data_IF_140239054152
#
_entry.id   IF_140239054152
#
_cell.length_a   1.000
_cell.length_b   1.000
_cell.length_c   1.000
_cell.angle_alpha   90.00
_cell.angle_beta   90.00
_cell.angle_gamma   90.00
#
_symmetry.space_group_name_H-M   'P 1'
#
loop_
_entity.id
_entity.type
_entity.pdbx_description
1 polymer ?
#
# COMPACT_ATOMS: atom_id res chain seq x y z
N UNK A 1 -11.92 -1.64 9.33
CA UNK A 1 -10.95 -2.82 10.00
C UNK A 1 -12.14 -3.51 10.56
N UNK A 2 -12.85 -3.38 11.94
CA UNK A 2 -13.75 -3.47 12.50
C UNK A 2 -14.37 -4.87 12.25
N UNK A 3 -15.66 -4.61 10.76
CA UNK A 3 -15.73 -5.49 10.01
C UNK A 3 -15.36 -6.83 9.35
N UNK A 4 -13.93 -6.56 9.21
CA UNK A 4 -12.84 -7.76 8.48
C UNK A 4 -12.61 -8.52 10.23
N UNK A 5 -11.92 -7.42 11.00
CA UNK A 5 -11.60 -8.10 12.68
C UNK A 5 -13.10 -9.39 13.00
N UNK A 6 -14.05 -8.71 12.93
CA UNK A 6 -15.70 -9.64 13.24
C UNK A 6 -15.53 -10.83 12.57
N UNK A 7 -15.13 -10.50 11.31
CA UNK A 7 -15.16 -12.07 10.10
C UNK A 7 -14.49 -12.65 10.58
N UNK A 8 -12.95 -12.35 10.90
CA UNK A 8 -12.08 -12.89 11.05
C UNK A 8 -11.85 -14.08 12.32
N UNK A 9 -12.83 -13.38 13.45
CA UNK A 9 -12.82 -13.86 14.80
C UNK A 9 -14.02 -14.94 14.98
N UNK A 10 -14.57 -14.46 14.63
CA UNK A 10 -16.10 -15.71 14.32
C UNK A 10 -15.71 -16.55 12.84
N UNK A 11 -14.89 -16.77 12.50
CA UNK A 11 -14.21 -17.69 11.54
C UNK A 11 -12.82 -18.80 11.76
N UNK A 12 -12.56 -18.52 12.99
CA UNK A 12 -10.80 -18.47 13.49
C UNK A 12 -9.93 -18.38 12.37
N UNK A 13 -9.94 -16.85 11.81
CA UNK A 13 -8.75 -16.65 10.76
C UNK A 13 -7.94 -15.79 11.31
N UNK A 14 -6.76 -15.90 10.46
CA UNK A 14 -5.69 -14.85 11.14
C UNK A 14 -5.31 -13.75 9.58
N UNK A 15 -5.19 -12.20 10.52
CA UNK A 15 -5.47 -10.86 9.42
C UNK A 15 -4.05 -10.43 9.59
N UNK A 16 -3.58 -10.38 8.40
CA UNK A 16 -2.23 -9.76 7.64
C UNK A 16 -2.66 -8.20 7.42
N UNK A 17 -2.07 -7.63 7.63
CA UNK A 17 -2.44 -6.33 6.97
C UNK A 17 -0.93 -5.65 6.16
N UNK A 18 -1.68 -5.40 4.93
CA UNK A 18 -0.70 -5.25 3.69
C UNK A 18 -0.89 -3.61 4.27
N UNK A 19 0.06 -2.77 4.86
CA UNK A 19 0.20 -1.91 4.88
C UNK A 19 1.00 -0.81 4.57
N UNK A 20 1.47 -1.43 3.43
CA UNK A 20 3.08 -0.64 2.45
C UNK A 20 2.12 0.41 2.08
N UNK A 21 1.26 0.83 1.77
CA UNK A 21 1.59 2.07 0.86
C UNK A 21 0.39 3.07 2.32
N UNK A 22 0.90 2.74 3.43
CA UNK A 22 -0.07 3.22 4.29
C UNK A 22 1.14 3.50 5.63
N UNK A 23 2.13 3.94 5.59
CA UNK A 23 2.81 4.24 6.72
C UNK A 23 2.26 5.85 7.18
N UNK A 24 1.92 5.15 8.73
CA UNK A 24 1.73 6.19 9.92
C UNK A 24 0.31 6.15 9.47
N UNK A 25 -0.43 6.12 8.44
CA UNK A 25 -1.96 5.99 8.42
C UNK A 25 -2.84 5.21 9.88
N UNK A 26 -3.79 5.24 10.32
CA UNK A 26 -4.32 4.90 11.13
C UNK A 26 -5.93 4.56 10.63
N UNK A 27 -6.48 3.76 11.59
CA UNK A 27 -7.89 3.78 11.23
C UNK A 27 -8.52 4.01 13.05
N UNK A 28 -9.68 4.56 12.70
CA UNK A 28 -9.91 4.85 14.55
C UNK A 28 -8.92 5.50 15.56
N UNK A 29 -7.88 5.90 15.57
CA UNK A 29 -7.08 6.07 15.76
C UNK A 29 -6.12 5.23 16.38
N UNK A 30 -6.35 3.65 15.78
CA UNK A 30 -4.66 2.32 16.14
C UNK A 30 -4.11 2.42 14.44
N UNK A 31 -2.81 2.69 14.54
CA UNK A 31 -1.90 2.64 13.31
C UNK A 31 -2.57 1.43 12.86
N UNK A 32 -2.47 1.37 11.32
CA UNK A 32 -2.13 0.80 10.35
C UNK A 32 -1.23 -0.48 10.21
N UNK A 33 -1.44 -1.95 10.22
CA UNK A 33 -0.16 -2.70 10.42
C UNK A 33 -0.37 -3.11 11.80
N UNK A 34 -1.11 -2.41 12.99
CA UNK A 34 -1.16 -3.19 14.30
C UNK A 34 -2.62 -3.30 15.13
N UNK A 35 -3.42 -3.66 13.70
CA UNK A 35 -4.80 -4.14 14.08
C UNK A 35 -4.82 -5.38 14.39
N UNK A 36 -4.69 -5.82 13.11
CA UNK A 36 -4.51 -7.35 13.04
C UNK A 36 -3.66 -8.43 13.68
N UNK A 37 -3.03 -9.31 13.17
CA UNK A 37 -2.28 -10.59 14.05
C UNK A 37 -1.03 -9.89 13.57
N UNK A 38 -0.73 -9.77 12.60
CA UNK A 38 0.65 -9.00 11.75
C UNK A 38 0.57 -7.98 10.78
N UNK A 39 1.15 -7.01 10.78
CA UNK A 39 1.21 -5.92 9.70
C UNK A 39 2.61 -6.19 8.81
N UNK A 40 2.58 -5.70 7.57
CA UNK A 40 3.72 -5.13 6.73
C UNK A 40 3.48 -3.89 6.50
N UNK A 41 4.97 -3.07 6.40
CA UNK A 41 5.33 -2.10 6.54
C UNK A 41 6.45 -2.00 4.98
N UNK A 42 6.29 -0.75 4.18
CA UNK A 42 7.45 -1.04 2.92
C UNK A 42 8.05 0.84 3.09
N UNK A 43 9.45 0.45 3.14
CA UNK A 43 10.36 1.79 3.34
C UNK A 43 11.20 1.53 2.19
N UNK A 44 10.41 1.45 0.46
CA UNK A 44 10.89 1.61 -0.40
C UNK A 44 10.96 3.05 -1.19
N UNK A 45 11.88 3.36 -1.95
CA UNK A 45 11.70 4.73 -2.12
C UNK A 45 10.70 5.36 -2.72
N UNK A 46 9.53 4.87 -2.91
CA UNK A 46 8.32 5.31 -3.38
C UNK A 46 7.39 5.73 -1.98
N UNK A 47 7.69 5.30 -1.10
CA UNK A 47 6.68 5.70 0.11
C UNK A 47 7.00 7.04 1.13
N UNK A 48 5.60 6.81 1.99
CA UNK A 48 5.63 8.43 2.90
C UNK A 48 6.85 8.53 3.22
N UNK A 49 8.10 7.39 4.06
CA UNK A 49 9.05 7.34 4.30
C UNK A 49 10.06 6.23 4.04
N UNK A 50 11.04 6.77 3.92
CA UNK A 50 11.95 5.87 2.82
C UNK A 50 13.33 5.99 3.48
N UNK A 51 14.00 4.73 3.51
CA UNK A 51 15.65 4.43 3.37
C UNK A 51 15.56 3.63 1.84
N UNK A 52 15.29 4.00 0.98
CA UNK A 52 15.91 3.27 -0.16
C UNK A 52 15.09 2.24 -0.42
N UNK A 53 15.36 1.10 0.11
CA UNK A 53 15.06 0.02 0.00
C UNK A 53 14.81 -0.79 2.01
N UNK A 54 13.43 -1.21 1.87
CA UNK A 54 13.29 -1.85 3.26
C UNK A 54 12.08 -1.86 3.89
N UNK A 55 11.67 -2.55 4.59
CA UNK A 55 10.44 -2.43 5.46
C UNK A 55 10.41 -3.42 6.77
N UNK A 56 9.61 -3.76 7.36
CA UNK A 56 9.31 -4.21 8.45
C UNK A 56 7.97 -4.79 8.71
N UNK A 57 7.90 -6.11 9.60
CA UNK A 57 7.01 -6.70 9.98
C UNK A 57 6.57 -5.97 11.64
N UNK A 58 5.54 -5.94 12.10
CA UNK A 58 4.81 -5.59 13.05
C UNK A 58 4.02 -6.81 14.08
N UNK A 59 3.94 -7.42 15.05
CA UNK A 59 3.02 -8.40 15.50
C UNK A 59 3.42 -7.81 16.84
N UNK A 60 1.92 -8.54 17.75
CA UNK A 60 2.22 -8.49 19.06
C UNK A 60 2.43 -10.39 19.52
N UNK A 61 2.40 -11.12 18.66
CA UNK A 61 2.47 -12.64 18.56
C UNK A 61 3.75 -13.01 18.98
N UNK A 62 4.10 -13.44 20.09
CA UNK A 62 5.98 -13.72 20.22
C UNK A 62 5.60 -15.34 18.96
N UNK A 63 5.09 -16.12 18.95
CA UNK A 63 5.87 -17.02 18.02
C UNK A 63 5.54 -16.64 16.79
N UNK A 64 4.70 -15.32 16.25
CA UNK A 64 5.22 -14.90 14.81
C UNK A 64 6.17 -14.08 14.73
N UNK A 65 6.70 -13.62 15.93
CA UNK A 65 7.90 -13.01 15.69
C UNK A 65 9.37 -13.36 16.13
N UNK A 66 9.09 -14.63 16.69
CA UNK A 66 10.24 -15.68 16.38
C UNK A 66 10.74 -16.06 14.81
N UNK A 67 9.48 -16.71 14.45
CA UNK A 67 9.56 -17.71 13.32
C UNK A 67 10.00 -16.66 11.99
N UNK A 68 9.53 -15.51 12.32
CA UNK A 68 9.78 -14.28 11.60
C UNK A 68 10.97 -13.79 11.24
N UNK A 69 11.82 -13.51 12.37
CA UNK A 69 13.01 -13.17 12.93
C UNK A 69 14.20 -14.56 12.54
N UNK A 70 13.71 -15.93 12.82
CA UNK A 70 14.40 -16.71 11.94
C UNK A 70 14.63 -16.94 10.38
N UNK A 71 13.15 -16.78 10.13
CA UNK A 71 13.13 -16.96 8.43
C UNK A 71 13.80 -15.42 8.00
N UNK A 72 13.93 -14.46 8.35
CA UNK A 72 14.66 -13.08 7.64
C UNK A 72 16.26 -13.11 7.50
N UNK A 73 16.67 -13.92 9.06
CA UNK A 73 18.25 -14.15 8.96
C UNK A 73 18.73 -15.25 8.91
N UNK A 74 18.15 -15.95 8.20
CA UNK A 74 18.56 -17.21 7.46
C UNK A 74 19.17 -18.50 8.78
N UNK A 75 18.13 -18.14 10.14
CA UNK A 75 18.55 -18.79 10.82
C UNK A 75 19.88 -18.43 12.03
N UNK A 76 20.83 -17.20 11.25
CA UNK A 76 22.02 -16.97 11.95
C UNK A 76 22.03 -16.16 13.84
N UNK A 77 20.65 -15.97 13.90
CA UNK A 77 20.16 -15.65 14.91
C UNK A 77 20.51 -16.68 16.15
N UNK A 78 21.09 -17.95 16.10
CA UNK A 78 21.60 -18.38 16.79
C UNK A 78 23.33 -18.19 16.81
N UNK A 79 24.09 -17.59 16.31
CA UNK A 79 25.27 -17.24 16.15
C UNK A 79 25.36 -15.90 17.20
N UNK A 80 24.61 -15.30 17.15
CA UNK A 80 24.74 -14.14 18.08
C UNK A 80 24.00 -13.89 19.56
N UNK A 81 23.81 -15.14 19.89
CA UNK A 81 24.07 -15.27 21.01
C UNK A 81 23.36 -14.65 22.59
N UNK A 82 23.03 -13.31 22.50
CA UNK A 82 22.42 -12.96 23.47
C UNK A 82 21.03 -12.23 22.75
N UNK A 83 20.76 -12.37 21.77
CA UNK A 83 19.22 -11.30 21.22
C UNK A 83 18.03 -12.22 21.42
N UNK A 84 18.40 -13.49 21.64
CA UNK A 84 17.42 -14.42 21.29
C UNK A 84 17.66 -15.71 22.58
N UNK A 85 17.88 -15.73 23.23
CA UNK A 85 17.99 -16.92 24.54
C UNK A 85 17.09 -17.29 25.18
N UNK A 86 15.94 -16.60 25.33
CA UNK A 86 14.53 -16.61 25.11
C UNK A 86 13.58 -16.93 23.90
N UNK A 87 14.18 -17.33 23.12
CA UNK A 87 13.13 -18.41 22.27
C UNK A 87 13.08 -19.99 22.38
N UNK A 88 11.63 -19.69 21.95
CA UNK A 88 10.92 -21.00 22.62
C UNK A 88 10.95 -21.96 21.15
N UNK A 89 11.09 -21.24 19.98
CA UNK A 89 11.12 -21.85 18.56
C UNK A 89 12.55 -22.28 18.38
N UNK A 90 12.47 -23.21 17.44
CA UNK A 90 13.52 -24.27 16.87
C UNK A 90 14.14 -23.31 15.42
N UNK A 91 15.39 -23.42 15.58
CA UNK A 91 15.85 -22.81 14.39
C UNK A 91 15.10 -23.63 12.68
N UNK A 92 14.83 -22.93 12.00
CA UNK A 92 14.82 -23.68 10.53
C UNK A 92 15.48 -23.19 9.51
N UNK A 93 15.77 -23.18 8.24
CA UNK A 93 16.08 -22.42 7.28
C UNK A 93 15.29 -21.89 6.70
N UNK A 94 15.91 -20.40 6.68
CA UNK A 94 15.03 -18.89 6.19
C UNK A 94 15.31 -18.30 5.04
N UNK A 95 15.86 -17.61 4.90
CA UNK A 95 16.23 -16.68 3.47
C UNK A 95 17.06 -15.54 4.32
N UNK A 96 17.77 -14.44 3.13
CA UNK A 96 18.38 -13.85 3.90
C UNK A 96 17.30 -12.57 3.52
N UNK A 97 16.83 -11.51 4.59
CA UNK A 97 16.16 -10.37 4.28
C UNK A 97 16.63 -9.25 5.07
N UNK A 98 17.53 -9.58 6.17
CA UNK A 98 18.28 -8.15 6.52
C UNK A 98 18.97 -6.99 6.05
N UNK A 99 18.21 -5.80 6.34
CA UNK A 99 19.01 -4.52 6.30
C UNK A 99 20.48 -4.11 6.65
N UNK A 100 21.21 -2.66 5.98
CA UNK A 100 22.15 -2.80 6.56
C UNK A 100 22.33 -1.64 7.26
N UNK A 101 22.81 -0.90 7.95
CA UNK A 101 22.94 0.10 8.81
C UNK A 101 23.00 1.50 9.00
N UNK A 102 23.49 1.30 7.28
CA UNK A 102 23.16 2.67 6.60
C UNK A 102 21.78 3.31 6.32
N UNK A 103 20.92 1.85 5.64
CA UNK A 103 19.58 2.27 5.58
C UNK A 103 18.67 2.55 6.77
N UNK A 104 19.12 1.86 8.25
CA UNK A 104 18.68 2.00 9.64
C UNK A 104 18.90 3.13 9.63
N UNK A 105 19.97 3.90 9.52
CA UNK A 105 20.50 5.03 9.87
C UNK A 105 19.32 6.35 9.24
N UNK A 106 19.46 6.12 8.42
CA UNK A 106 18.38 7.27 7.43
C UNK A 106 16.87 6.92 7.78
N UNK A 107 16.62 5.44 8.03
CA UNK A 107 14.90 5.25 8.64
C UNK A 107 15.05 5.75 9.85
N UNK A 108 15.78 5.73 10.23
CA UNK A 108 15.60 6.46 12.46
C UNK A 108 15.29 8.17 11.92
N UNK A 109 16.20 8.71 10.77
CA UNK A 109 15.73 10.10 10.51
C UNK A 109 14.25 10.39 10.29
N UNK A 110 14.24 9.47 9.36
CA UNK A 110 12.53 9.65 8.70
C UNK A 110 11.55 9.10 9.23
N UNK A 111 11.26 8.41 10.31
CA UNK A 111 10.13 8.30 11.36
C UNK A 111 10.21 9.44 12.37
N UNK A 112 11.13 10.17 12.63
CA UNK A 112 11.41 11.50 13.74
C UNK A 112 10.57 12.23 12.69
N UNK A 113 10.52 12.43 11.38
CA UNK A 113 9.83 13.03 10.40
C UNK A 113 8.66 12.95 9.99
N UNK A 114 8.28 11.53 10.76
CA UNK A 114 6.80 10.97 9.72
C UNK A 114 5.59 11.85 10.71
N UNK A 115 5.65 12.49 11.40
CA UNK A 115 3.78 13.12 12.07
C UNK A 115 4.18 14.36 11.03
N UNK A 116 5.21 15.00 11.03
CA UNK A 116 5.21 16.05 10.66
C UNK A 116 4.91 16.09 9.01
N UNK A 117 5.65 15.31 8.48
CA UNK A 117 4.92 15.03 7.14
C UNK A 117 3.30 14.65 6.47
N UNK A 118 2.44 13.37 7.64
CA UNK A 118 1.46 13.25 8.00
C UNK A 118 0.68 14.77 7.52
N UNK A 119 1.24 15.52 8.61
CA UNK A 119 0.60 16.32 9.04
C UNK A 119 0.00 17.62 7.68
N UNK A 120 1.33 17.87 7.35
CA UNK A 120 1.42 18.31 6.48
C UNK A 120 0.74 17.85 5.21
N UNK A 121 0.91 16.60 4.59
CA UNK A 121 0.08 16.05 3.66
C UNK A 121 -1.55 15.94 3.58
N UNK A 122 -1.97 15.62 5.16
CA UNK A 122 -3.55 16.23 5.19
C UNK A 122 -3.81 17.33 5.48
N UNK A 123 -3.32 18.53 6.02
CA UNK A 123 -3.32 19.73 5.86
C UNK A 123 -3.59 19.84 4.30
N UNK A 124 -2.65 19.54 3.40
CA UNK A 124 -3.12 20.02 2.07
C UNK A 124 -3.92 19.01 0.92
N UNK A 125 -3.88 18.07 1.11
CA UNK A 125 -5.29 17.45 0.70
C UNK A 125 -6.65 17.96 1.35
N UNK A 126 -6.62 18.41 2.98
CA UNK A 126 -8.26 18.95 3.14
C UNK A 126 -9.00 20.29 2.16
N UNK A 127 -6.96 21.37 2.33
CA UNK A 127 -7.28 22.60 1.65
C UNK A 127 -8.16 22.58 0.21
N UNK A 128 -7.13 21.15 -0.50
CA UNK A 128 -7.59 21.29 -1.57
C UNK A 128 -9.20 20.43 -2.23
N UNK A 129 -9.19 19.43 -1.24
CA UNK A 129 -10.89 19.02 -0.76
C UNK A 129 -11.72 20.15 -0.45
N UNK A 130 -11.44 21.25 -0.13
CA UNK A 130 -12.61 21.84 0.48
C UNK A 130 -12.78 23.18 -0.53
N UNK A 131 -11.53 23.29 -1.40
CA UNK A 131 -11.84 24.58 -2.74
C UNK A 131 -12.40 23.63 -4.03
N UNK A 132 -12.23 22.21 -3.90
CA UNK A 132 -12.42 22.02 -4.80
C UNK A 132 -14.18 21.46 -5.21
N UNK A 133 -14.88 21.23 -3.87
CA UNK A 133 -15.81 20.28 -3.17
C UNK A 133 -17.10 20.26 -4.12
N UNK A 134 -17.34 21.80 -4.68
CA UNK A 134 -18.27 21.82 -4.93
C UNK A 134 -18.30 21.93 -7.23
N UNK A 135 -16.63 21.74 -7.43
CA UNK A 135 -16.96 20.84 -8.94
C UNK A 135 -16.77 19.38 -9.06
N UNK A 136 -16.35 18.72 -8.33
CA UNK A 136 -15.92 17.21 -8.58
C UNK A 136 -16.05 16.36 -6.91
N UNK A 137 -16.06 15.35 -7.66
CA UNK A 137 -16.58 14.47 -6.41
C UNK A 137 -15.57 13.13 -6.06
N UNK A 138 -15.37 13.01 -4.36
CA UNK A 138 -13.96 12.09 -4.69
C UNK A 138 -14.08 11.03 -3.99
N UNK A 139 -13.51 10.00 -4.33
CA UNK A 139 -14.09 8.65 -3.72
C UNK A 139 -13.97 9.02 -2.08
N UNK A 140 -14.73 8.40 -1.31
CA UNK A 140 -14.83 8.37 0.02
C UNK A 140 -13.76 7.67 0.90
N UNK A 141 -12.81 8.65 1.79
CA UNK A 141 -11.61 7.33 2.48
C UNK A 141 -12.70 7.16 4.03
N UNK A 142 -12.87 5.87 4.15
CA UNK A 142 -12.44 5.08 5.22
C UNK A 142 -12.88 5.76 6.63
N UNK A 143 -11.56 6.64 6.74
CA UNK A 143 -11.23 7.06 7.73
C UNK A 143 -10.74 8.24 7.66
N UNK A 144 -11.20 9.90 7.39
CA UNK A 144 -10.29 11.11 6.56
C UNK A 144 -9.35 11.22 7.67
N UNK A 145 -9.75 11.31 8.94
CA UNK A 145 -9.11 11.60 9.94
C UNK A 145 -7.28 10.99 10.02
N UNK A 146 -7.62 9.54 9.83
CA UNK A 146 -6.71 8.61 10.08
C UNK A 146 -5.69 8.05 8.50
N UNK A 147 -6.50 8.95 7.37
CA UNK A 147 -6.09 9.21 5.85
C UNK A 147 -4.18 9.70 5.86
N UNK A 148 -3.36 9.05 5.30
CA UNK A 148 -2.31 9.62 4.84
C UNK A 148 -1.88 10.84 4.43
N UNK A 149 -3.29 11.08 3.78
CA UNK A 149 -2.92 12.40 3.06
C UNK A 149 -2.38 12.40 1.63
N UNK A 150 -1.91 11.50 0.96
CA UNK A 150 -0.98 11.21 -0.01
C UNK A 150 -1.47 11.50 -1.52
N UNK A 151 -3.03 11.35 -1.80
CA UNK A 151 -3.55 11.12 -2.76
C UNK A 151 -4.68 12.23 -2.88
N UNK A 152 -5.49 12.69 -3.38
CA UNK A 152 -6.59 13.08 -3.89
C UNK A 152 -7.03 12.11 -4.73
N UNK A 153 -8.26 10.99 -4.42
CA UNK A 153 -9.07 10.50 -5.73
C UNK A 153 -10.20 11.02 -6.37
N UNK A 154 -9.89 11.29 -7.58
CA UNK A 154 -11.27 11.90 -7.98
C UNK A 154 -12.00 10.72 -8.64
N UNK A 155 -13.37 11.06 -8.40
CA UNK A 155 -14.19 9.67 -9.26
C UNK A 155 -15.32 10.73 -9.98
N UNK A 156 -15.15 9.63 -11.69
CA UNK A 156 -16.23 10.11 -12.59
C UNK A 156 -17.12 9.23 -12.72
N UNK A 157 -18.22 9.36 -13.92
CA UNK A 157 -19.01 9.14 -14.67
C UNK A 157 -18.75 7.88 -14.98
N UNK A 158 -17.73 8.03 -16.47
CA UNK A 158 -17.38 7.49 -17.54
C UNK A 158 -15.78 7.45 -17.13
N UNK A 159 -15.15 6.29 -18.12
CA UNK A 159 -13.78 6.07 -18.18
C UNK A 159 -13.16 7.50 -19.26
N UNK A 160 -13.96 7.52 -19.96
CA UNK A 160 -13.78 8.38 -20.99
C UNK A 160 -13.74 9.76 -20.11
N UNK A 161 -14.19 11.01 -19.41
CA UNK A 161 -13.93 11.56 -18.78
C UNK A 161 -12.74 11.60 -17.89
N UNK A 162 -12.99 10.09 -17.05
CA UNK A 162 -11.62 10.31 -16.49
C UNK A 162 -10.21 9.93 -16.80
N UNK A 163 -9.96 9.34 -18.34
CA UNK A 163 -9.28 9.99 -19.34
C UNK A 163 -8.91 11.54 -19.51
N UNK A 164 -9.63 12.13 -20.12
CA UNK A 164 -9.62 13.34 -20.11
C UNK A 164 -9.16 13.89 -19.25
N UNK A 165 -9.76 13.97 -18.41
CA UNK A 165 -9.20 14.97 -16.75
C UNK A 165 -7.42 14.34 -16.33
N UNK A 166 -7.47 13.19 -16.68
CA UNK A 166 -5.87 12.73 -16.45
C UNK A 166 -4.84 13.25 -17.08
N UNK A 167 -5.09 13.65 -18.59
CA UNK A 167 -4.00 13.78 -19.69
C UNK A 167 -4.64 15.51 -19.48
N UNK A 168 -5.01 16.12 -19.16
CA UNK A 168 -5.68 17.31 -19.12
C UNK A 168 -4.16 18.41 -19.00
N UNK A 169 -3.76 19.10 -19.39
CA UNK A 169 -2.42 20.01 -19.33
C UNK A 169 -2.38 20.13 -17.90
N UNK A 170 -1.25 20.00 -17.57
CA UNK A 170 -0.61 20.07 -16.05
C UNK A 170 -1.52 19.36 -14.79
N UNK A 171 -2.32 18.61 -15.55
CA UNK A 171 -2.81 17.61 -14.11
C UNK A 171 -2.17 16.39 -13.70
N UNK A 172 -1.17 15.62 -14.87
CA UNK A 172 -0.34 14.92 -14.18
C UNK A 172 -1.23 13.24 -13.46
N UNK A 173 -2.63 13.30 -13.89
CA UNK A 173 -3.57 12.30 -12.90
C UNK A 173 -3.13 10.77 -13.22
N UNK A 174 -3.23 10.20 -12.79
CA UNK A 174 -2.73 8.60 -12.45
C UNK A 174 -4.13 7.45 -12.64
N UNK A 175 -4.75 6.66 -13.75
CA UNK A 175 -6.04 6.43 -13.51
C UNK A 175 -5.37 4.68 -13.22
N UNK A 176 -5.31 4.39 -11.51
CA UNK A 176 -5.47 3.05 -11.50
C UNK A 176 -5.81 1.74 -12.51
N UNK A 177 -6.49 2.06 -13.14
CA UNK A 177 -7.02 1.03 -14.41
C UNK A 177 -5.63 0.70 -15.70
N UNK A 178 -4.91 1.75 -15.21
CA UNK A 178 -3.38 2.11 -16.10
C UNK A 178 -2.49 0.88 -15.79
N UNK A 179 -2.28 1.30 -14.23
CA UNK A 179 -1.17 1.27 -13.73
C UNK A 179 -0.50 -0.38 -13.79
N UNK A 180 0.77 -0.79 -14.01
CA UNK A 180 1.45 -2.20 -14.23
C UNK A 180 1.52 -3.35 -12.85
N UNK A 181 1.29 -2.42 -11.61
CA UNK A 181 1.49 -3.16 -10.09
C UNK A 181 0.34 -3.33 -9.62
N UNK A 182 -0.68 -2.73 -9.66
CA UNK A 182 -2.10 -2.94 -8.70
C UNK A 182 -3.55 -2.86 -9.56
N UNK A 183 -3.06 -3.54 -10.99
CA UNK A 183 -4.04 -4.34 -11.18
C UNK A 183 -4.15 -5.58 -11.90
N UNK A 184 -4.24 -6.77 -11.58
CA UNK A 184 -4.07 -8.21 -11.59
C UNK A 184 -3.71 -8.51 -13.09
N UNK A 185 -4.76 -8.00 -13.66
CA UNK A 185 -5.24 -8.54 -14.91
C UNK A 185 -3.12 -8.22 -15.61
N UNK A 186 -2.37 -6.99 -15.30
CA UNK A 186 -1.15 -6.69 -15.77
C UNK A 186 -0.22 -7.46 -14.93
N UNK A 187 -0.27 -8.51 -14.39
CA UNK A 187 0.38 -9.89 -13.33
C UNK A 187 0.84 -10.82 -14.08
N UNK A 188 1.34 -10.39 -15.43
CA UNK A 188 1.92 -11.33 -16.21
C UNK A 188 2.27 -12.83 -16.06
N UNK A 189 3.48 -12.88 -14.80
CA UNK A 189 3.50 -14.36 -14.39
C UNK A 189 2.70 -15.18 -13.71
N UNK A 190 1.47 -14.20 -12.99
CA UNK A 190 0.19 -14.98 -12.54
C UNK A 190 -0.82 -15.49 -13.62
N UNK A 191 -1.16 -14.78 -14.35
CA UNK A 191 -2.12 -14.54 -15.98
C UNK A 191 -1.51 -15.64 -16.87
N UNK A 192 -0.04 -16.15 -17.06
CA UNK A 192 0.40 -17.25 -17.82
C UNK A 192 0.99 -18.42 -16.70
N UNK A 193 0.38 -18.53 -15.50
CA UNK A 193 0.61 -19.65 -14.27
C UNK A 193 2.07 -19.88 -14.53
N UNK A 194 3.03 -19.09 -14.25
CA UNK A 194 4.65 -18.96 -14.29
C UNK A 194 4.95 -18.45 -12.85
N UNK A 195 5.15 -19.17 -11.81
CA UNK A 195 5.82 -18.81 -10.57
C UNK A 195 6.99 -19.08 -10.25
N UNK A 196 7.72 -20.14 -10.93
CA UNK A 196 9.18 -20.16 -10.96
C UNK A 196 9.64 -20.74 -11.73
N UNK A 197 11.37 -20.28 -12.22
CA UNK A 197 11.73 -21.42 -13.66
C UNK A 197 12.22 -22.81 -13.24
N UNK A 198 12.42 -23.03 -12.49
CA UNK A 198 12.51 -25.20 -11.99
C UNK A 198 11.07 -25.29 -11.76
N UNK A 199 10.97 -25.79 -12.28
CA UNK A 199 9.37 -26.83 -12.30
C UNK A 199 9.07 -26.92 -10.58
N UNK A 200 9.68 -27.87 -9.79
CA UNK A 200 9.31 -27.98 -8.75
C UNK A 200 9.91 -27.22 -7.47
N UNK A 201 9.67 -26.12 -8.09
CA UNK A 201 9.79 -25.00 -7.36
C UNK A 201 9.12 -24.22 -7.67
N UNK A 202 7.69 -24.17 -9.03
CA UNK A 202 6.64 -23.44 -9.34
C UNK A 202 5.18 -23.88 -8.94
N UNK A 203 5.12 -23.24 -8.11
CA UNK A 203 3.43 -23.63 -7.89
C UNK A 203 2.34 -24.02 -8.40
N UNK A 204 2.46 -23.34 -9.66
CA UNK A 204 1.19 -23.64 -10.62
C UNK A 204 1.28 -25.11 -11.43
N UNK A 205 2.73 -25.71 -10.95
CA UNK A 205 3.03 -27.17 -11.33
C UNK A 205 2.89 -28.39 -10.45
N UNK A 206 3.15 -27.57 -9.40
CA UNK A 206 3.06 -28.57 -7.75
C UNK A 206 1.95 -29.41 -7.91
N UNK A 207 1.87 -31.10 -7.90
CA UNK A 207 0.70 -31.94 -8.01
C UNK A 207 -0.26 -31.64 -6.61
N UNK A 208 0.11 -30.68 -5.70
CA UNK A 208 -0.90 -30.43 -3.93
C UNK A 208 -1.40 -29.55 -4.68
N UNK A 209 -1.37 -28.43 -5.81
CA UNK A 209 -1.90 -27.25 -5.86
C UNK A 209 -3.19 -27.26 -7.55
N UNK A 210 -2.74 -27.92 -8.04
CA UNK A 210 -3.61 -28.61 -9.20
C UNK A 210 -5.09 -28.49 -9.08
N UNK A 211 -5.49 -28.56 -7.63
CA UNK A 211 -7.23 -28.60 -7.60
C UNK A 211 -7.75 -27.46 -6.76
N UNK A 212 -6.50 -26.40 -6.60
CA UNK A 212 -7.31 -25.13 -6.07
C UNK A 212 -6.15 -24.07 -6.89
N UNK A 213 -5.98 -24.27 -8.40
CA UNK A 213 -5.21 -23.21 -9.42
C UNK A 213 -6.49 -22.72 -9.93
N UNK A 214 -6.88 -21.15 -10.11
CA UNK A 214 -7.82 -21.31 -10.63
C UNK A 214 -7.63 -20.34 -11.98
N UNK A 215 -8.82 -20.24 -12.52
CA UNK A 215 -8.82 -19.89 -14.00
C UNK A 215 -8.19 -18.48 -14.18
N UNK A 216 -7.33 -18.11 -14.53
CA UNK A 216 -7.50 -16.51 -14.60
C UNK A 216 -7.54 -16.18 -16.22
N UNK A 217 -8.69 -15.44 -15.75
CA UNK A 217 -8.56 -14.55 -16.90
C UNK A 217 -8.62 -12.78 -16.31
N UNK A 218 -8.87 -12.23 -17.85
CA UNK A 218 -8.58 -10.73 -17.65
C UNK A 218 -9.94 -10.25 -17.29
N UNK A 219 -11.18 -10.70 -17.03
CA UNK A 219 -12.37 -10.03 -16.46
C UNK A 219 -12.93 -10.51 -15.19
N UNK A 220 -12.13 -10.79 -14.62
CA UNK A 220 -12.54 -12.25 -13.34
C UNK A 220 -13.47 -11.14 -12.27
N UNK A 221 -12.99 -9.67 -12.36
CA UNK A 221 -13.60 -8.32 -11.50
C UNK A 221 -14.18 -7.77 -12.54
N UNK A 222 -15.05 -7.55 -12.43
CA UNK A 222 -15.83 -7.12 -14.07
C UNK A 222 -15.70 -5.49 -12.89
N UNK A 223 -16.53 -4.86 -11.85
CA UNK A 223 -17.33 -3.97 -10.79
C UNK A 223 -15.86 -3.53 -10.89
N UNK A 224 -14.62 -4.09 -10.33
CA UNK A 224 -13.63 -3.77 -10.00
C UNK A 224 -12.70 -2.92 -11.46
N UNK A 225 -12.70 -3.78 -12.00
CA UNK A 225 -12.23 -2.92 -13.68
C UNK A 225 -13.14 -1.54 -13.76
N UNK A 226 -14.46 -1.84 -13.96
CA UNK A 226 -15.09 -0.60 -14.26
C UNK A 226 -15.18 0.40 -13.00
N UNK A 227 -14.90 0.57 -11.82
CA UNK A 227 -14.34 1.02 -10.79
C UNK A 227 -13.17 1.95 -10.59
N UNK A 228 -11.81 1.08 -11.25
CA UNK A 228 -11.09 1.44 -11.46
C UNK A 228 -10.45 2.55 -12.73
N UNK A 229 -11.58 2.30 -13.71
CA UNK A 229 -11.05 2.70 -14.86
C UNK A 229 -12.11 4.25 -14.83
N UNK A 230 -13.08 4.57 -13.61
CA UNK A 230 -13.62 5.54 -13.65
C UNK A 230 -12.72 6.58 -12.32
N UNK A 231 -11.48 6.59 -11.66
CA UNK A 231 -10.57 7.20 -11.32
C UNK A 231 -9.44 7.27 -11.25
N UNK A 232 -9.44 8.95 -11.03
CA UNK A 232 -7.88 9.51 -11.04
C UNK A 232 -7.57 10.01 -9.98
N UNK A 233 -6.14 9.37 -9.74
CA UNK A 233 -5.33 9.80 -8.56
C UNK A 233 -4.75 11.15 -8.73
N UNK A 234 -4.66 12.24 -7.99
CA UNK A 234 -3.29 12.99 -7.57
C UNK A 234 -2.84 12.88 -6.50
N UNK A 235 -1.50 13.16 -6.81
CA UNK A 235 -0.27 13.20 -5.67
C UNK A 235 -0.83 14.56 -4.91
N UNK A 236 -0.76 14.26 -3.24
CA UNK A 236 -0.43 15.59 -2.52
C UNK A 236 0.84 15.67 -2.35
N UNK A 237 1.40 16.50 -2.10
CA UNK A 237 3.04 17.26 -1.63
C UNK A 237 2.78 17.43 -0.74
N UNK A 238 3.61 16.83 0.29
CA UNK A 238 3.93 17.76 1.83
C UNK A 238 4.79 19.10 1.92
N UNK A 239 5.36 19.04 0.81
CA UNK A 239 6.31 20.25 0.75
C UNK A 239 5.58 21.51 -0.15
N UNK A 240 4.58 21.37 -0.58
CA UNK A 240 3.51 22.24 -1.25
C UNK A 240 3.05 23.62 -0.36
N UNK A 241 4.04 24.87 -0.29
CA UNK A 241 3.12 25.94 -0.06
C UNK A 241 2.02 26.21 -0.44
N UNK A 242 0.89 27.55 0.25
CA UNK A 242 -0.26 28.11 -0.68
C UNK A 242 -0.43 28.28 -1.79
N UNK A 243 0.68 28.81 -2.32
CA UNK A 243 0.71 29.47 -3.97
C UNK A 243 0.94 28.16 -4.62
N UNK A 244 1.53 26.92 -4.23
CA UNK A 244 1.60 25.65 -5.59
C UNK A 244 0.30 25.07 -5.47
N UNK A 245 -0.18 24.94 -4.00
CA UNK A 245 -1.50 24.12 -3.74
C UNK A 245 -3.18 25.02 -4.70
N UNK A 246 -2.45 26.52 -4.50
CA UNK A 246 -3.42 27.70 -5.07
C UNK A 246 -3.57 27.38 -6.60
N UNK A 247 -2.56 27.34 -7.43
CA UNK A 247 -1.92 26.57 -9.00
C UNK A 247 -2.64 25.89 -9.69
N UNK A 248 -1.99 24.08 -8.53
CA UNK A 248 -2.58 23.15 -8.86
C UNK A 248 -4.48 23.09 -8.60
N UNK A 249 -5.19 23.83 -7.62
CA UNK A 249 -6.39 24.07 -7.69
C UNK A 249 -6.94 24.83 -8.89
N UNK A 250 -6.58 25.28 -9.32
CA UNK A 250 -7.20 26.57 -10.74
C UNK A 250 -6.66 25.62 -11.97
N UNK A 251 -5.94 24.89 -12.29
CA UNK A 251 -5.26 23.71 -13.25
C UNK A 251 -6.33 22.80 -12.72
N UNK A 252 -6.87 22.52 -12.10
CA UNK A 252 -7.89 21.73 -11.78
C UNK A 252 -9.30 21.71 -12.10
N UNK A 253 -9.74 22.93 -11.60
CA UNK A 253 -11.11 23.75 -12.01
C UNK A 253 -11.06 24.17 -13.64
N UNK A 254 -10.09 24.35 -14.07
CA UNK A 254 -10.26 24.53 -15.46
C UNK A 254 -10.08 23.26 -16.19
N UNK A 255 -9.63 22.19 -15.99
CA UNK A 255 -9.44 21.23 -16.99
C UNK A 255 -10.87 20.74 -16.71
N UNK A 256 -11.72 20.23 -15.66
CA UNK A 256 -13.16 20.00 -15.02
C UNK A 256 -14.02 21.02 -15.81
N UNK A 257 -13.54 22.12 -15.91
CA UNK A 257 -14.59 23.21 -16.80
C UNK A 257 -15.12 23.02 -18.51
N UNK A 258 -13.43 22.49 -19.04
CA UNK A 258 -13.40 21.98 -20.09
C UNK A 258 -13.84 20.72 -20.74
N UNK A 259 -14.69 20.02 -19.54
CA UNK A 259 -15.30 18.58 -19.91
C UNK A 259 -16.68 18.68 -19.98
N UNK A 260 -17.27 19.99 -19.63
CA UNK A 260 -18.87 19.95 -19.57
C UNK A 260 -19.30 20.56 -20.76
#
# INVERSE_FOLDING_TARGET
MDAIMDIAQKHNLLVLEDACQADGGSFRGKRLGTIGNAGALSFNYFKIVSCGEGGALLTDDRLLFERALIYHDSSAVAFFGNQMQDFTTEGFCGSEFRSNELCAAVMNVQLDRLEDILAALRRNKKYMMDKLSSVCSFIRSNDIDGDCGTTLAFQFTCEEDARRFATAEGIGGVLPIDTGKHIYKRWTPIMKKRGAFHPLMDPFKMEANQSIIPDYREDMCPESLLRLAKVVYIRVDPDDDRAALDGKIELIKKALANMG
#
